data_IF_096709312939
#
_entry.id   IF_096709312939
#
_cell.length_a   1.000
_cell.length_b   1.000
_cell.length_c   1.000
_cell.angle_alpha   90.00
_cell.angle_beta   90.00
_cell.angle_gamma   90.00
#
_symmetry.space_group_name_H-M   'P 1'
#
loop_
_entity.id
_entity.type
_entity.pdbx_description
1 polymer ?
#
# COMPACT_ATOMS: atom_id res chain seq x y z
N UNK A 1 -16.83 2.09 19.39
CA UNK A 1 -17.07 0.92 18.63
C UNK A 1 -16.32 1.60 17.22
N UNK A 2 -15.89 0.90 16.32
CA UNK A 2 -15.21 1.63 14.81
C UNK A 2 -15.90 0.52 14.06
N UNK A 3 -16.49 2.00 13.16
CA UNK A 3 -17.18 1.35 11.81
C UNK A 3 -16.97 2.04 10.30
N UNK A 4 -15.90 2.91 10.18
CA UNK A 4 -15.07 3.41 9.26
C UNK A 4 -13.82 2.94 9.22
N UNK A 5 -13.25 2.28 8.06
CA UNK A 5 -12.16 1.76 7.58
C UNK A 5 -10.98 2.48 6.40
N UNK A 6 -10.47 3.10 7.05
CA UNK A 6 -9.51 3.28 6.06
C UNK A 6 -8.59 2.09 5.87
N UNK A 7 -8.10 1.44 5.04
CA UNK A 7 -7.50 0.61 4.92
C UNK A 7 -6.12 0.45 3.66
N UNK A 8 -5.04 0.30 3.85
CA UNK A 8 -3.61 0.23 2.95
C UNK A 8 -4.09 -1.02 1.72
N UNK A 9 -3.19 -1.14 0.71
CA UNK A 9 -3.53 -2.49 -0.10
C UNK A 9 -2.01 -3.27 0.09
N UNK A 10 -1.27 -2.54 -0.48
CA UNK A 10 0.66 -3.40 -0.73
C UNK A 10 0.86 -3.80 0.80
N UNK A 11 1.23 -5.06 1.13
CA UNK A 11 1.44 -5.24 2.09
C UNK A 11 0.25 -5.76 3.58
N UNK A 12 -0.87 -5.08 3.15
CA UNK A 12 -1.80 -4.87 3.95
C UNK A 12 -2.78 -6.22 3.69
N UNK A 13 -3.29 -5.80 2.83
CA UNK A 13 -4.56 -6.66 2.24
C UNK A 13 -3.92 -8.12 1.46
N UNK A 14 -2.49 -7.93 1.06
CA UNK A 14 -2.39 -9.20 0.32
C UNK A 14 -0.02 -8.72 0.93
N UNK A 15 0.01 -9.75 0.50
CA UNK A 15 1.81 -9.74 0.41
C UNK A 15 2.49 -9.26 -0.89
N UNK A 16 3.45 -8.46 -1.04
CA UNK A 16 3.92 -8.08 -2.47
C UNK A 16 4.85 -9.37 -2.59
N UNK A 17 5.81 -9.81 -1.88
CA UNK A 17 6.55 -10.80 -1.63
C UNK A 17 6.17 -12.12 -2.41
N UNK A 18 4.63 -12.94 -1.76
CA UNK A 18 4.40 -13.83 -2.43
C UNK A 18 3.72 -13.56 -3.98
N UNK A 19 3.29 -12.27 -4.29
CA UNK A 19 2.99 -11.98 -5.25
C UNK A 19 3.76 -11.86 -6.70
N UNK A 20 5.15 -11.29 -6.29
CA UNK A 20 6.27 -11.01 -6.79
C UNK A 20 6.21 -11.37 -8.14
N UNK A 21 6.42 -12.66 -8.73
CA UNK A 21 5.61 -13.18 -10.26
C UNK A 21 4.99 -12.20 -10.98
N UNK A 22 3.52 -11.79 -10.08
CA UNK A 22 3.02 -11.41 -11.15
C UNK A 22 2.56 -9.86 -10.91
N UNK A 23 3.14 -9.48 -10.00
CA UNK A 23 3.73 -8.13 -9.83
C UNK A 23 4.52 -7.31 -10.54
N UNK A 24 5.56 -8.12 -10.92
CA UNK A 24 7.07 -7.28 -11.02
C UNK A 24 7.33 -8.05 -12.38
N UNK A 25 7.46 -9.47 -12.75
CA UNK A 25 8.00 -9.83 -13.43
C UNK A 25 8.07 -9.22 -14.91
N UNK A 26 7.20 -8.47 -15.37
CA UNK A 26 7.23 -7.74 -16.23
C UNK A 26 7.99 -5.96 -16.17
N UNK A 27 8.08 -5.64 -15.08
CA UNK A 27 8.98 -4.44 -14.66
C UNK A 27 10.02 -5.24 -14.82
N UNK A 28 10.59 -5.83 -13.70
CA UNK A 28 12.14 -6.86 -14.29
C UNK A 28 12.16 -6.54 -15.73
N UNK A 29 11.43 -7.91 -16.71
CA UNK A 29 11.99 -8.09 -17.74
C UNK A 29 12.20 -6.49 -18.52
N UNK A 30 11.54 -5.39 -18.24
CA UNK A 30 11.61 -3.83 -18.81
C UNK A 30 12.62 -3.32 -18.53
N UNK A 31 12.96 -3.37 -17.19
CA UNK A 31 14.17 -2.37 -16.44
C UNK A 31 15.33 -3.16 -17.44
N UNK A 32 15.66 -4.72 -17.65
CA UNK A 32 16.74 -5.24 -17.91
C UNK A 32 17.17 -5.43 -18.95
N UNK A 33 16.00 -4.43 -19.86
CA UNK A 33 16.12 -4.00 -21.52
C UNK A 33 16.99 -2.74 -21.56
N UNK A 34 16.75 -1.75 -20.70
CA UNK A 34 17.40 -0.48 -20.52
C UNK A 34 18.74 -0.55 -19.93
N UNK A 35 19.52 0.27 -20.29
CA UNK A 35 20.90 0.71 -19.57
C UNK A 35 20.55 1.46 -18.00
N UNK A 36 20.75 0.93 -17.45
CA UNK A 36 19.94 1.59 -15.74
C UNK A 36 21.67 2.61 -15.20
N UNK A 37 22.78 2.03 -15.63
CA UNK A 37 23.90 2.48 -15.22
C UNK A 37 24.21 1.85 -13.76
N UNK A 38 23.91 1.22 -13.48
CA UNK A 38 24.15 -0.19 -12.23
C UNK A 38 24.44 -1.36 -12.39
N UNK A 39 25.08 -1.86 -11.55
CA UNK A 39 25.83 -3.23 -11.67
C UNK A 39 24.61 -4.46 -11.53
N UNK A 40 24.55 -6.09 -12.30
CA UNK A 40 23.98 -7.11 -11.53
C UNK A 40 23.29 -6.96 -10.24
N UNK A 41 24.50 -6.85 -9.50
CA UNK A 41 24.66 -7.33 -7.95
C UNK A 41 23.62 -6.26 -7.31
N UNK A 42 23.78 -5.09 -7.95
CA UNK A 42 23.15 -3.59 -7.34
C UNK A 42 21.27 -3.95 -7.79
N UNK A 43 21.42 -4.11 -9.23
CA UNK A 43 20.10 -4.30 -9.69
C UNK A 43 19.30 -5.12 -8.71
N UNK A 44 20.08 -6.65 -8.64
CA UNK A 44 19.16 -7.50 -7.36
C UNK A 44 18.81 -7.09 -6.28
N UNK A 45 19.78 -6.23 -5.65
CA UNK A 45 19.28 -5.50 -4.08
C UNK A 45 17.86 -4.69 -4.44
N UNK A 46 18.36 -3.57 -5.06
CA UNK A 46 16.90 -2.62 -6.05
C UNK A 46 16.22 -3.74 -6.18
N UNK A 47 15.61 -4.96 -6.78
CA UNK A 47 14.60 -5.93 -7.19
C UNK A 47 14.20 -5.89 -5.61
N UNK A 48 14.61 -6.60 -4.78
CA UNK A 48 14.08 -7.07 -3.35
C UNK A 48 13.65 -5.97 -2.51
N UNK A 49 14.20 -4.61 -2.83
CA UNK A 49 13.53 -3.43 -2.12
C UNK A 49 12.22 -3.09 -3.08
N UNK A 50 12.52 -2.90 -4.06
CA UNK A 50 11.13 -2.57 -4.68
C UNK A 50 9.80 -3.29 -4.72
N UNK A 51 10.29 -4.73 -3.74
CA UNK A 51 8.76 -5.10 -3.00
C UNK A 51 8.00 -4.31 -1.99
N UNK A 52 8.94 -3.30 -1.59
CA UNK A 52 7.96 -2.60 -0.37
C UNK A 52 8.32 -1.23 -0.38
N UNK A 53 9.19 -0.73 -1.31
CA UNK A 53 10.11 0.78 -1.63
C UNK A 53 9.62 1.43 -3.07
N UNK A 54 8.57 1.96 -3.35
CA UNK A 54 8.51 3.16 -4.15
C UNK A 54 9.45 3.34 -5.62
N UNK A 55 9.12 2.76 -6.75
CA UNK A 55 10.32 2.29 -7.58
C UNK A 55 11.59 3.87 -8.13
N UNK A 56 10.71 5.10 -7.65
CA UNK A 56 11.30 6.37 -7.59
C UNK A 56 12.51 6.61 -6.68
N UNK A 57 12.34 5.85 -5.33
CA UNK A 57 13.45 6.02 -4.22
C UNK A 57 14.54 5.09 -4.29
N UNK A 58 13.98 3.62 -4.99
CA UNK A 58 14.52 3.07 -5.11
C UNK A 58 16.01 3.10 -5.99
N UNK A 59 15.25 3.56 -7.28
CA UNK A 59 15.71 4.29 -8.31
C UNK A 59 17.11 5.50 -7.49
N UNK A 60 16.78 6.65 -6.90
CA UNK A 60 18.08 6.97 -6.82
C UNK A 60 18.57 6.67 -5.56
N UNK A 61 18.20 5.73 -4.86
CA UNK A 61 18.97 5.25 -3.44
C UNK A 61 20.27 4.51 -4.56
N UNK A 62 19.63 3.50 -5.51
CA UNK A 62 20.85 2.70 -6.42
C UNK A 62 22.06 3.47 -7.44
N UNK A 63 21.15 4.44 -7.74
CA UNK A 63 21.77 5.42 -8.26
C UNK A 63 21.58 4.89 -10.68
N UNK A 64 20.30 4.77 -10.24
CA UNK A 64 19.77 4.47 -11.84
C UNK A 64 19.82 5.70 -12.58
N UNK A 65 20.05 5.64 -14.08
CA UNK A 65 20.46 6.76 -14.73
C UNK A 65 19.25 7.52 -14.84
N UNK A 66 19.53 9.28 -14.50
CA UNK A 66 18.31 10.21 -15.00
C UNK A 66 17.61 9.81 -16.47
N UNK A 67 18.56 9.80 -17.03
CA UNK A 67 18.11 10.08 -18.55
C UNK A 67 16.97 8.95 -18.55
N UNK A 68 16.89 7.99 -18.22
CA UNK A 68 15.90 6.81 -18.39
C UNK A 68 14.64 6.73 -17.72
N UNK A 69 14.76 7.81 -16.60
CA UNK A 69 13.76 8.10 -15.14
C UNK A 69 12.18 8.60 -16.04
N UNK A 70 12.31 9.51 -16.86
CA UNK A 70 10.71 9.73 -18.15
C UNK A 70 10.43 8.70 -18.55
N UNK A 71 11.06 7.81 -19.08
CA UNK A 71 10.56 6.62 -20.11
C UNK A 71 9.71 5.84 -18.70
N UNK A 72 10.64 5.16 -18.00
CA UNK A 72 10.22 4.16 -16.81
C UNK A 72 8.75 4.55 -16.02
N UNK A 73 8.80 5.87 -15.61
CA UNK A 73 7.81 6.89 -15.08
C UNK A 73 6.92 6.65 -15.98
N UNK A 74 6.44 7.25 -17.45
CA UNK A 74 6.05 6.55 -18.00
C UNK A 74 5.37 5.55 -18.45
N UNK A 75 6.09 4.22 -19.01
CA UNK A 75 6.06 3.25 -18.33
C UNK A 75 5.51 2.32 -16.91
N UNK A 76 5.15 2.80 -15.71
CA UNK A 76 4.61 2.66 -14.78
C UNK A 76 3.09 3.49 -14.67
N UNK A 77 3.17 4.55 -15.26
CA UNK A 77 1.64 5.01 -15.06
C UNK A 77 1.24 4.20 -16.02
N UNK A 78 1.56 3.72 -17.07
CA UNK A 78 0.75 2.98 -18.09
C UNK A 78 0.61 1.35 -17.80
N UNK A 79 0.90 1.30 -16.81
CA UNK A 79 1.24 -0.26 -16.36
C UNK A 79 -0.04 -1.09 -15.50
N UNK A 80 -0.81 -2.34 -15.65
CA UNK A 80 -1.44 -2.92 -15.23
C UNK A 80 -1.12 -3.97 -14.90
N UNK A 81 -1.52 -4.67 -13.75
CA UNK A 81 -1.52 -5.82 -13.20
C UNK A 81 -2.49 -6.97 -13.89
N UNK A 82 -2.45 -7.52 -14.57
CA UNK A 82 -2.99 -8.59 -15.75
C UNK A 82 -3.46 -10.11 -15.43
N UNK A 83 -2.07 -10.29 -14.12
CA UNK A 83 -2.53 -12.03 -13.68
C UNK A 83 -2.97 -11.86 -12.15
N UNK A 84 -3.85 -12.55 -11.86
CA UNK A 84 -4.26 -12.95 -10.58
C UNK A 84 -3.47 -12.91 -9.66
N UNK A 85 -3.76 -12.28 -8.62
CA UNK A 85 -3.64 -11.97 -7.30
C UNK A 85 -4.00 -13.24 -5.78
N UNK A 86 -3.06 -13.63 -4.78
CA UNK A 86 -3.69 -13.47 -3.81
C UNK A 86 -3.55 -12.82 -2.95
N UNK A 87 -4.90 -12.49 -2.23
CA UNK A 87 -4.85 -11.47 -0.62
C UNK A 87 -4.32 -12.35 0.37
N UNK A 88 -4.08 -11.80 1.38
CA UNK A 88 -2.89 -12.13 2.62
C UNK A 88 -4.30 -13.67 3.21
N UNK A 89 -3.74 -14.90 3.70
CA UNK A 89 -4.45 -15.42 4.19
C UNK A 89 -5.52 -14.94 5.57
N UNK A 90 -5.38 -14.08 6.08
CA UNK A 90 -6.09 -14.09 7.18
C UNK A 90 -6.94 -11.90 6.81
N UNK A 91 -6.58 -12.19 5.11
CA UNK A 91 -7.85 -10.79 4.67
C UNK A 91 -9.29 -11.22 5.42
N UNK A 92 -9.75 -12.06 5.33
CA UNK A 92 -11.31 -12.57 6.10
C UNK A 92 -11.16 -11.67 7.04
N UNK A 93 -10.37 -11.42 7.91
CA UNK A 93 -10.69 -10.30 8.88
C UNK A 93 -11.28 -8.98 8.72
N UNK A 94 -10.38 -8.63 7.78
CA UNK A 94 -10.45 -7.28 7.01
C UNK A 94 -12.21 -7.58 6.61
N UNK A 95 -12.41 -8.45 5.86
CA UNK A 95 -13.69 -8.74 4.62
C UNK A 95 -14.79 -8.80 5.89
N UNK A 96 -15.10 -9.41 6.92
CA UNK A 96 -15.56 -9.17 8.47
C UNK A 96 -15.91 -7.70 8.87
N UNK A 97 -15.37 -7.33 9.14
CA UNK A 97 -15.49 -6.36 9.75
C UNK A 97 -16.63 -5.48 9.30
N UNK A 98 -17.46 -5.30 10.07
CA UNK A 98 -18.77 -4.63 10.34
C UNK A 98 -18.47 -2.67 9.83
N UNK A 99 -19.03 -2.61 8.98
CA UNK A 99 -18.75 -0.90 8.59
C UNK A 99 -18.23 -0.76 6.96
N UNK A 100 -18.33 0.72 7.11
CA UNK A 100 -17.74 1.44 5.69
C UNK A 100 -16.32 0.55 5.74
N UNK A 101 -15.68 0.50 4.52
CA UNK A 101 -14.44 0.21 4.46
C UNK A 101 -14.22 0.73 2.60
N UNK A 102 -13.25 1.67 2.80
CA UNK A 102 -12.18 2.22 2.01
C UNK A 102 -10.75 1.77 1.58
N UNK A 103 -10.49 1.63 0.09
CA UNK A 103 -8.80 1.08 0.11
C UNK A 103 -8.51 2.73 -0.04
N UNK A 104 -7.31 2.94 0.55
CA UNK A 104 -6.37 4.03 0.45
C UNK A 104 -4.78 3.65 0.55
N UNK A 105 -4.27 3.58 -1.08
CA UNK A 105 -3.40 3.32 -1.63
C UNK A 105 -2.59 4.19 -2.14
N UNK A 106 -1.08 4.23 -1.99
CA UNK A 106 -0.25 4.74 -2.54
C UNK A 106 0.36 4.55 -3.97
N UNK A 107 0.44 5.12 -5.64
CA UNK A 107 1.10 4.33 -6.29
C UNK A 107 0.26 4.93 -7.33
N UNK A 108 0.70 4.02 -8.99
CA UNK A 108 -0.01 4.64 -10.56
C UNK A 108 -1.30 4.02 -9.94
N UNK A 109 -2.44 4.97 -10.62
CA UNK A 109 -3.96 4.85 -10.39
C UNK A 109 -3.96 3.60 -11.54
N UNK A 110 -3.70 3.12 -12.36
CA UNK A 110 -4.07 1.96 -13.32
C UNK A 110 -3.19 0.44 -12.56
N UNK A 111 -2.20 0.84 -11.93
CA UNK A 111 -1.42 -0.32 -11.40
C UNK A 111 -1.93 -0.78 -10.04
N UNK A 112 -2.76 0.73 -9.11
CA UNK A 112 -3.37 0.33 -8.02
C UNK A 112 -4.55 -0.59 -8.45
N UNK A 113 -5.76 0.34 -9.09
CA UNK A 113 -7.21 -0.16 -9.40
C UNK A 113 -6.68 -1.92 -9.91
N UNK A 114 -5.80 -1.97 -11.00
CA UNK A 114 -5.95 -3.35 -11.50
C UNK A 114 -5.58 -4.58 -10.36
N UNK A 115 -4.67 -3.99 -9.52
CA UNK A 115 -4.22 -5.23 -8.38
C UNK A 115 -5.64 -5.15 -7.73
N UNK A 116 -6.52 -4.33 -7.69
CA UNK A 116 -7.84 -4.10 -6.66
C UNK A 116 -8.85 -5.62 -7.79
N UNK A 117 -8.52 -5.60 -8.53
CA UNK A 117 -9.63 -6.05 -9.41
C UNK A 117 -8.76 -7.62 -9.55
N UNK A 118 -7.21 -8.12 -9.41
CA UNK A 118 -6.70 -9.50 -9.64
C UNK A 118 -6.91 -9.85 -8.55
N UNK A 119 -7.20 -9.01 -7.20
CA UNK A 119 -7.36 -9.76 -5.84
C UNK A 119 -8.67 -10.39 -5.64
N UNK A 120 -9.92 -9.78 -6.45
CA UNK A 120 -11.16 -10.03 -6.73
C UNK A 120 -11.88 -10.05 -5.34
N UNK A 121 -11.55 -8.66 -5.11
CA UNK A 121 -12.07 -7.64 -3.88
C UNK A 121 -12.71 -6.53 -3.83
N UNK A 122 -12.83 -6.44 -5.20
CA UNK A 122 -13.85 -4.82 -5.64
C UNK A 122 -14.71 -4.53 -4.35
N UNK A 123 -15.71 -5.49 -4.75
CA UNK A 123 -17.02 -5.65 -3.57
C UNK A 123 -17.22 -5.29 -2.40
N UNK A 124 -15.85 -5.86 -1.51
CA UNK A 124 -15.94 -5.71 -0.37
C UNK A 124 -15.47 -4.02 0.21
N UNK A 125 -15.52 -3.16 -0.84
CA UNK A 125 -14.69 -1.62 -0.37
C UNK A 125 -16.18 -1.07 -0.83
N UNK A 126 -16.59 0.16 -0.31
CA UNK A 126 -17.45 1.35 -0.87
C UNK A 126 -16.68 1.84 -2.28
N UNK A 127 -15.39 2.54 -2.10
CA UNK A 127 -14.27 2.81 -3.02
C UNK A 127 -12.47 2.72 -2.59
N UNK A 128 -12.13 2.90 -3.48
CA UNK A 128 -10.88 2.86 -4.02
C UNK A 128 -10.05 4.16 -3.94
N UNK A 129 -9.19 4.48 -3.00
CA UNK A 129 -8.48 6.31 -3.36
C UNK A 129 -7.21 5.80 -3.72
N UNK A 130 -6.43 6.19 -4.83
CA UNK A 130 -5.01 6.19 -5.08
C UNK A 130 -4.57 7.45 -5.09
N UNK A 131 -3.87 7.04 -4.08
CA UNK A 131 -2.83 8.46 -3.45
C UNK A 131 -1.41 8.64 -4.48
N UNK A 132 -1.50 9.68 -5.27
CA UNK A 132 -0.31 10.12 -6.50
C UNK A 132 0.69 10.51 -5.50
N UNK A 133 1.40 10.31 -5.19
CA UNK A 133 2.61 10.87 -4.19
C UNK A 133 3.18 11.81 -4.33
N UNK A 134 3.37 11.95 -6.16
CA UNK A 134 3.97 13.29 -6.75
C UNK A 134 3.23 14.66 -6.50
N UNK A 135 1.79 14.73 -6.23
CA UNK A 135 1.06 15.72 -6.24
C UNK A 135 0.55 15.63 -4.52
N UNK A 136 0.33 14.48 -4.12
CA UNK A 136 -0.41 14.77 -2.83
C UNK A 136 0.08 13.70 -1.61
N UNK A 137 -0.14 13.39 -0.56
CA UNK A 137 -0.04 12.56 0.40
C UNK A 137 -1.33 11.79 1.24
N UNK A 138 -1.26 10.43 2.17
CA UNK A 138 -2.18 10.11 2.44
C UNK A 138 -2.71 10.36 3.64
N UNK A 139 -2.23 11.72 3.92
CA UNK A 139 -2.87 13.08 5.18
C UNK A 139 -3.73 13.18 4.74
N UNK A 140 -3.59 14.29 3.22
CA UNK A 140 -4.29 15.10 2.42
C UNK A 140 -5.71 14.55 2.32
N UNK A 141 -5.44 13.04 1.90
CA UNK A 141 -6.23 12.20 1.32
C UNK A 141 -7.46 11.33 2.19
N UNK A 142 -7.01 11.71 3.88
CA UNK A 142 -7.52 11.52 5.14
C UNK A 142 -9.01 12.27 5.00
N UNK A 143 -8.05 13.73 5.15
CA UNK A 143 -9.22 14.75 5.34
C UNK A 143 -10.33 14.92 4.20
N UNK A 144 -9.67 14.58 3.41
CA UNK A 144 -10.88 14.28 2.12
C UNK A 144 -11.69 13.97 2.21
N UNK A 145 -11.62 12.74 3.08
CA UNK A 145 -12.50 11.74 2.51
C UNK A 145 -13.47 11.94 3.97
N UNK A 146 -12.77 12.35 4.63
CA UNK A 146 -14.01 12.66 6.02
C UNK A 146 -14.57 13.93 5.89
N UNK A 147 -14.05 14.92 5.51
CA UNK A 147 -14.83 16.19 4.70
C UNK A 147 -15.67 15.41 4.07
N UNK A 148 -15.44 14.86 2.77
CA UNK A 148 -16.49 14.77 1.83
C UNK A 148 -17.43 13.56 2.44
N UNK A 149 -17.25 12.90 2.81
CA UNK A 149 -18.22 11.97 3.65
C UNK A 149 -18.84 11.92 4.95
N UNK A 150 -18.65 13.40 5.63
CA UNK A 150 -19.24 13.96 6.81
C UNK A 150 -18.75 12.85 7.39
N UNK A 151 -17.29 12.28 8.00
CA UNK A 151 -17.05 11.53 8.53
C UNK A 151 -16.80 11.99 10.21
N UNK A 152 -16.93 11.13 11.53
CA UNK A 152 -16.76 11.49 12.33
C UNK A 152 -15.19 10.49 12.65
N UNK A 153 -14.10 11.22 13.32
CA UNK A 153 -12.85 10.61 13.63
C UNK A 153 -12.47 9.65 14.42
N UNK A 154 -13.42 9.96 15.76
CA UNK A 154 -13.64 8.51 16.16
C UNK A 154 -14.23 7.12 16.11
N UNK A 155 -14.44 7.58 15.19
CA UNK A 155 -15.30 6.17 14.24
C UNK A 155 -14.65 5.11 13.55
N UNK A 156 -13.32 6.40 13.32
CA UNK A 156 -12.23 5.76 12.16
C UNK A 156 -11.57 4.84 12.88
N UNK A 157 -11.16 3.54 12.12
CA UNK A 157 -9.84 3.18 11.87
C UNK A 157 -8.70 3.13 10.78
N UNK A 158 -7.38 3.10 10.81
CA UNK A 158 -6.60 3.42 9.75
C UNK A 158 -5.55 2.14 9.98
N UNK A 159 -5.89 1.22 8.97
CA UNK A 159 -5.09 -0.16 9.04
C UNK A 159 -3.98 -0.44 7.53
N UNK A 160 -2.82 -0.07 8.46
CA UNK A 160 -1.89 -0.01 7.04
C UNK A 160 -0.39 -1.03 8.11
N UNK A 161 0.60 -1.36 7.13
CA UNK A 161 1.80 -1.68 7.54
C UNK A 161 3.32 -0.76 7.25
N UNK A 162 3.17 0.41 6.91
CA UNK A 162 4.22 1.87 6.67
C UNK A 162 3.55 2.53 7.84
N UNK A 163 4.53 2.68 8.98
CA UNK A 163 4.81 3.50 10.07
C UNK A 163 4.82 4.52 9.74
N UNK A 164 5.63 5.55 8.85
CA UNK A 164 5.60 6.93 8.74
C UNK A 164 5.13 6.83 7.26
N UNK A 165 4.16 6.26 6.78
CA UNK A 165 2.54 7.06 6.15
C UNK A 165 1.56 6.65 6.92
N UNK A 166 0.93 5.84 6.33
CA UNK A 166 -1.04 5.86 6.72
C UNK A 166 -0.93 5.98 8.60
N UNK A 167 -0.13 5.16 9.20
CA UNK A 167 0.13 4.99 10.83
C UNK A 167 0.23 6.60 11.60
N UNK A 168 1.78 6.84 10.86
CA UNK A 168 2.23 8.45 11.34
C UNK A 168 0.86 9.42 10.76
N UNK A 169 0.08 9.50 9.69
CA UNK A 169 -0.42 10.80 9.40
C UNK A 169 -1.88 10.33 10.48
N UNK A 170 -2.75 9.06 10.75
CA UNK A 170 -3.25 8.71 11.00
C UNK A 170 -3.54 9.19 13.13
N UNK A 171 -2.30 8.98 13.20
CA UNK A 171 -2.05 9.47 15.02
C UNK A 171 -2.08 11.05 15.16
N UNK A 172 -1.58 11.54 13.69
CA UNK A 172 -1.50 12.93 13.55
C UNK A 172 -2.57 13.64 13.09
N UNK A 173 -3.76 12.95 12.89
CA UNK A 173 -4.94 13.92 12.90
C UNK A 173 -6.07 12.95 13.75
N UNK A 174 -5.44 12.40 14.91
CA UNK A 174 -5.82 11.50 16.28
C UNK A 174 -6.76 10.78 15.57
N UNK A 175 -6.87 9.79 14.62
CA UNK A 175 -7.25 9.10 14.63
C UNK A 175 -7.24 7.70 14.93
N UNK A 176 -7.29 6.91 15.29
CA UNK A 176 -6.88 5.25 15.83
C UNK A 176 -6.72 4.58 15.02
N UNK A 177 -5.55 3.73 15.14
CA UNK A 177 -4.28 2.95 14.04
C UNK A 177 -4.45 1.29 14.81
N UNK A 178 -3.92 1.01 13.51
CA UNK A 178 -3.80 -0.54 13.48
C UNK A 178 -2.82 -0.56 12.81
N UNK A 179 -1.16 -0.90 13.14
CA UNK A 179 -0.22 -1.38 12.44
C UNK A 179 0.26 -2.77 12.09
N UNK A 180 -0.07 -3.28 11.10
CA UNK A 180 0.23 -4.25 10.43
C UNK A 180 2.00 -4.78 10.21
N UNK A 181 2.78 -5.30 11.13
CA UNK A 181 4.36 -5.44 10.91
C UNK A 181 4.59 -7.18 11.24
N UNK A 182 4.23 -8.04 10.15
CA UNK A 182 4.79 -9.12 10.33
C UNK A 182 6.02 -9.76 10.65
N UNK A 183 6.78 -8.80 10.18
CA UNK A 183 8.43 -9.01 10.16
C UNK A 183 9.35 -8.14 11.23
N UNK A 184 8.30 -7.23 11.99
CA UNK A 184 8.68 -6.46 12.92
C UNK A 184 9.86 -5.41 12.52
N UNK A 185 9.56 -4.93 11.31
CA UNK A 185 9.97 -3.87 10.56
C UNK A 185 10.60 -2.53 11.58
N UNK A 186 9.08 -2.34 12.04
CA UNK A 186 8.75 -0.85 12.56
C UNK A 186 8.60 -0.85 14.77
N UNK A 187 9.64 -1.58 15.47
CA UNK A 187 9.78 -1.92 16.81
C UNK A 187 9.22 -0.87 17.61
N UNK A 188 10.02 0.62 17.48
CA UNK A 188 9.52 1.51 17.72
C UNK A 188 8.47 2.63 17.10
N UNK A 189 7.73 2.15 16.54
CA UNK A 189 6.79 2.61 16.09
C UNK A 189 5.69 3.35 16.44
N UNK A 190 4.97 4.32 17.21
CA UNK A 190 3.63 4.53 17.54
C UNK A 190 2.17 4.19 16.95
N UNK A 191 1.68 3.47 17.46
CA UNK A 191 0.45 3.11 17.29
C UNK A 191 -0.25 3.16 17.90
N UNK A 192 -2.17 3.06 17.71
CA UNK A 192 -2.59 2.90 18.78
C UNK A 192 -3.33 0.96 19.45
N UNK A 193 -2.94 0.79 17.89
CA UNK A 193 -3.07 -0.94 18.14
C UNK A 193 -1.84 -1.46 17.06
N UNK A 194 -1.69 -2.47 17.72
CA UNK A 194 -0.21 -3.42 16.75
C UNK A 194 -0.78 -5.02 16.65
N UNK A 195 -0.25 -5.44 15.45
CA UNK A 195 -0.55 -7.20 15.35
C UNK A 195 0.53 -7.59 14.37
N UNK A 196 1.24 -8.82 14.48
CA UNK A 196 1.46 -9.43 13.50
C UNK A 196 0.99 -10.19 12.21
N UNK A 197 -0.31 -9.91 12.49
CA UNK A 197 -1.33 -10.36 11.95
C UNK A 197 -1.91 -9.70 12.02
N UNK A 198 -3.52 -9.89 11.21
CA UNK A 198 -5.27 -9.03 11.39
C UNK A 198 -5.66 -10.04 12.41
N UNK A 199 -5.57 -10.82 13.31
CA UNK A 199 -6.04 -11.88 14.09
C UNK A 199 -7.18 -11.13 15.40
N UNK A 200 -6.45 -9.90 15.81
CA UNK A 200 -6.99 -9.02 17.15
C UNK A 200 -7.69 -7.81 16.50
N UNK A 201 -8.11 -7.30 14.75
CA UNK A 201 -8.40 -6.35 14.16
C UNK A 201 -9.76 -6.05 14.61
N UNK A 202 -10.32 -7.31 15.25
CA UNK A 202 -12.24 -6.54 15.74
C UNK A 202 -12.11 -6.82 16.34
N UNK A 203 -11.10 -6.66 18.06
CA UNK A 203 -10.85 -6.16 19.25
C UNK A 203 -10.60 -4.66 18.83
N UNK A 204 -9.24 -4.35 18.27
CA UNK A 204 -9.03 -2.89 17.81
C UNK A 204 -9.91 -2.02 17.35
N UNK A 205 -11.33 -2.42 16.50
CA UNK A 205 -12.41 -2.17 15.98
C UNK A 205 -13.43 -1.48 17.08
N UNK A 206 -12.91 -2.59 18.06
CA UNK A 206 -14.17 -2.98 19.56
C UNK A 206 -15.99 -3.24 19.02
N UNK A 207 -15.00 -4.66 18.13
CA UNK A 207 -16.50 -5.47 17.44
C UNK A 207 -15.97 -6.96 17.71
#
# INVERSE_FOLDING_TARGET
MKHIFFIDLDNTIYFTKPNEEQLMSELYRYLESLDLGISDEKFQLAKEEMLRTPFVKVAKKYGFKEEIMPEVISYLHNREVTKPLKPSDDYHYIKSLNGRKFIVTAGFPKQQTSKVKMLGIADDFEAVHVVDVSTTNKKEVFKLLIDRYDLNTDDILIIGDDAESEIKFGLELGIATFLLDPENLHPNAESTFRGTDLSNLHTAAGQ
#
